data_IF_690039771613
#
_entry.id   IF_690039771613
#
_cell.length_a   1.000
_cell.length_b   1.000
_cell.length_c   1.000
_cell.angle_alpha   90.00
_cell.angle_beta   90.00
_cell.angle_gamma   90.00
#
_symmetry.space_group_name_H-M   'P 1'
#
loop_
_entity.id
_entity.type
_entity.pdbx_description
1 polymer ?
#
# COMPACT_ATOMS: atom_id res chain seq x y z
N UNK A 1 7.79 2.62 106.68
CA UNK A 1 7.37 3.34 105.54
C UNK A 1 8.38 3.05 104.39
N UNK A 2 9.84 2.83 104.44
CA UNK A 2 10.94 2.78 103.34
C UNK A 2 10.26 2.21 102.63
N UNK A 3 10.31 0.73 102.88
CA UNK A 3 9.09 0.28 101.57
C UNK A 3 8.27 0.16 100.78
N UNK A 4 7.33 1.21 101.36
CA UNK A 4 6.25 1.61 100.38
C UNK A 4 6.46 2.51 99.84
N UNK A 5 7.07 3.79 100.22
CA UNK A 5 7.73 4.58 99.12
C UNK A 5 8.46 4.01 97.65
N UNK A 6 9.75 3.40 98.57
CA UNK A 6 9.98 2.30 97.23
C UNK A 6 8.93 1.83 95.98
N UNK A 7 7.58 0.84 96.87
CA UNK A 7 7.07 0.82 95.85
C UNK A 7 6.18 1.71 95.08
N UNK A 8 5.66 2.73 95.59
CA UNK A 8 5.21 3.77 94.94
C UNK A 8 6.21 4.68 94.35
N UNK A 9 7.55 4.38 94.29
CA UNK A 9 8.57 5.24 93.24
C UNK A 9 8.62 3.95 92.34
N UNK A 10 8.77 2.66 92.42
CA UNK A 10 8.40 1.73 90.86
C UNK A 10 7.35 1.44 90.24
N UNK A 11 6.02 1.58 91.20
CA UNK A 11 4.66 1.95 90.64
C UNK A 11 4.26 2.92 89.75
N UNK A 12 4.95 4.12 89.89
CA UNK A 12 4.79 5.40 89.01
C UNK A 12 5.88 5.36 87.93
N UNK A 13 7.40 4.36 87.75
CA UNK A 13 7.82 4.31 86.98
C UNK A 13 7.32 3.00 85.91
N UNK A 14 6.32 2.15 86.23
CA UNK A 14 5.85 1.27 85.30
C UNK A 14 4.55 1.72 85.07
N UNK A 15 3.81 3.21 85.57
CA UNK A 15 2.44 3.57 85.13
C UNK A 15 3.53 4.63 83.87
N UNK A 16 4.03 5.07 84.69
CA UNK A 16 4.62 6.33 83.51
C UNK A 16 5.75 5.26 82.17
N UNK A 17 6.12 4.17 82.14
CA UNK A 17 6.74 3.48 81.13
C UNK A 17 5.29 3.36 79.96
N UNK A 18 4.16 2.67 80.97
CA UNK A 18 2.89 2.18 80.32
C UNK A 18 2.39 3.49 79.70
N UNK A 19 2.43 4.45 79.99
CA UNK A 19 1.79 6.02 79.61
C UNK A 19 2.63 6.23 78.35
N UNK A 20 3.89 6.01 78.06
CA UNK A 20 5.01 6.57 77.05
C UNK A 20 4.65 5.28 75.88
N UNK A 21 4.58 4.29 76.39
CA UNK A 21 4.18 2.53 75.23
C UNK A 21 2.69 3.47 74.47
N UNK A 22 1.65 3.33 75.64
CA UNK A 22 0.37 3.84 75.14
C UNK A 22 0.26 4.93 74.03
N UNK A 23 0.80 5.89 74.32
CA UNK A 23 1.39 7.36 73.21
C UNK A 23 2.12 6.47 71.98
N UNK A 24 2.66 5.96 71.93
CA UNK A 24 3.54 5.88 71.10
C UNK A 24 3.03 4.41 70.28
N UNK A 25 2.11 3.86 70.55
CA UNK A 25 0.95 2.74 70.19
C UNK A 25 0.04 3.68 69.03
N UNK A 26 -0.91 4.76 70.35
CA UNK A 26 -1.37 5.58 69.29
C UNK A 26 -0.90 6.72 68.22
N UNK A 27 0.43 7.33 68.89
CA UNK A 27 0.32 7.85 67.39
C UNK A 27 1.13 7.11 66.46
N UNK A 28 1.55 5.54 66.51
CA UNK A 28 1.59 4.92 65.53
C UNK A 28 0.42 4.70 64.57
N UNK A 29 -0.67 4.51 65.19
CA UNK A 29 -2.20 4.11 64.87
C UNK A 29 -2.87 4.77 64.01
N UNK A 30 -2.55 6.64 64.61
CA UNK A 30 -3.06 7.38 63.65
C UNK A 30 -1.61 7.82 62.47
N UNK A 31 -0.76 7.83 62.62
CA UNK A 31 -0.03 7.64 61.49
C UNK A 31 -0.55 6.54 60.55
N UNK A 32 -0.53 5.42 60.40
CA UNK A 32 -0.88 4.39 60.14
C UNK A 32 -2.28 4.57 59.28
N UNK A 33 -3.20 5.03 60.12
CA UNK A 33 -4.71 5.93 59.61
C UNK A 33 -4.45 6.63 58.48
N UNK A 34 -3.49 7.93 59.27
CA UNK A 34 -3.35 8.93 58.19
C UNK A 34 -2.55 8.44 56.78
N UNK A 35 -1.82 7.72 57.00
CA UNK A 35 -1.08 7.21 55.54
C UNK A 35 -1.83 6.24 54.86
N UNK A 36 -2.75 5.50 55.40
CA UNK A 36 -3.80 4.45 54.67
C UNK A 36 -5.07 5.63 53.76
N UNK A 37 -5.22 6.94 54.28
CA UNK A 37 -6.27 7.93 53.77
C UNK A 37 -5.44 8.36 52.88
N UNK A 38 -3.92 8.41 53.06
CA UNK A 38 -3.26 8.91 51.87
C UNK A 38 -3.06 8.53 50.74
N UNK A 39 -2.72 7.01 50.83
CA UNK A 39 -3.01 6.12 49.82
C UNK A 39 -3.82 5.77 48.82
N UNK A 40 -5.15 5.95 49.84
CA UNK A 40 -6.52 5.98 49.51
C UNK A 40 -6.80 7.44 48.26
N UNK A 41 -6.32 8.44 48.65
CA UNK A 41 -6.40 9.52 48.38
C UNK A 41 -5.64 9.75 46.53
N UNK A 42 -4.02 9.48 46.99
CA UNK A 42 -3.58 9.09 45.57
C UNK A 42 -4.21 8.29 44.55
N UNK A 43 -4.18 6.93 45.09
CA UNK A 43 -5.42 6.15 44.19
C UNK A 43 -6.05 6.66 43.34
N UNK A 44 -7.27 7.85 44.17
CA UNK A 44 -7.89 8.13 43.03
C UNK A 44 -7.61 9.22 42.24
N UNK A 45 -6.89 10.23 43.10
CA UNK A 45 -6.69 11.47 42.33
C UNK A 45 -5.28 11.16 41.82
N UNK A 46 -4.42 10.59 42.32
CA UNK A 46 -2.75 10.75 41.43
C UNK A 46 -1.77 11.84 42.23
N UNK A 47 -0.96 11.62 42.05
CA UNK A 47 0.23 12.63 41.87
C UNK A 47 0.04 13.79 41.64
N UNK A 48 0.40 14.91 41.77
CA UNK A 48 0.35 16.30 41.51
C UNK A 48 0.42 16.39 40.03
N UNK A 49 0.05 16.68 38.99
CA UNK A 49 0.74 17.39 37.81
C UNK A 49 1.62 18.10 37.69
N UNK A 50 1.86 19.23 38.15
CA UNK A 50 3.05 19.97 38.40
C UNK A 50 3.94 19.87 39.59
N UNK A 51 5.09 19.92 39.79
CA UNK A 51 5.82 20.20 41.11
C UNK A 51 5.26 21.34 41.52
N UNK A 52 4.97 21.89 42.94
CA UNK A 52 5.30 23.68 43.33
C UNK A 52 6.82 23.95 43.99
N UNK A 53 7.79 22.90 43.69
CA UNK A 53 8.95 23.15 43.48
C UNK A 53 9.83 22.70 42.60
N UNK A 54 11.11 22.65 43.30
CA UNK A 54 11.89 22.23 42.41
C UNK A 54 11.60 20.54 41.47
N UNK A 55 12.09 20.33 40.49
CA UNK A 55 11.95 19.19 40.23
C UNK A 55 12.75 17.90 40.64
N UNK A 56 12.14 17.10 41.69
CA UNK A 56 12.69 16.04 42.46
C UNK A 56 12.89 16.36 44.00
N UNK A 57 13.24 15.23 44.71
CA UNK A 57 13.11 15.23 46.68
C UNK A 57 14.09 16.23 47.14
N UNK A 58 13.32 17.14 48.02
CA UNK A 58 14.53 18.25 48.54
C UNK A 58 15.48 17.20 49.11
N UNK A 59 16.52 17.89 50.39
CA UNK A 59 17.31 17.89 51.24
C UNK A 59 16.70 16.80 52.09
N UNK A 60 15.29 16.87 52.46
CA UNK A 60 14.72 15.96 53.74
C UNK A 60 13.87 15.05 53.14
N UNK A 61 14.41 14.46 51.50
CA UNK A 61 14.03 13.55 51.05
C UNK A 61 12.36 13.59 51.20
N UNK A 62 11.45 14.99 50.78
CA UNK A 62 10.26 15.33 50.82
C UNK A 62 9.57 16.15 49.49
N UNK A 63 8.70 15.84 49.17
CA UNK A 63 8.34 16.83 47.79
C UNK A 63 6.87 17.54 48.71
N UNK A 64 7.14 18.54 48.42
CA UNK A 64 5.62 19.82 48.10
C UNK A 64 4.26 18.69 48.06
N UNK A 65 3.26 18.43 48.64
CA UNK A 65 1.94 17.88 48.17
C UNK A 65 0.86 17.92 49.38
N UNK A 66 0.18 19.70 48.97
CA UNK A 66 -1.10 19.64 49.25
C UNK A 66 -1.98 19.31 48.91
N UNK A 67 -2.08 18.78 50.16
CA UNK A 67 -4.15 18.17 50.03
C UNK A 67 -4.31 17.94 51.24
N UNK A 68 -5.89 18.17 51.50
CA UNK A 68 -6.92 18.46 52.50
C UNK A 68 -7.31 17.25 52.97
N UNK A 69 -7.15 16.73 54.00
CA UNK A 69 -7.26 15.39 54.49
C UNK A 69 -9.07 15.46 55.15
N UNK A 70 -9.51 14.88 55.22
CA UNK A 70 -10.76 15.03 56.12
C UNK A 70 -10.47 15.40 57.37
N UNK A 71 -10.99 16.49 58.17
CA UNK A 71 -11.18 17.44 59.70
C UNK A 71 -10.28 18.45 59.32
N UNK A 72 -9.76 18.91 57.94
CA UNK A 72 -9.71 19.90 57.35
C UNK A 72 -7.91 20.51 57.93
N UNK A 73 -7.52 19.39 57.85
CA UNK A 73 -5.80 19.19 57.92
C UNK A 73 -5.27 19.15 56.65
N UNK A 74 -4.23 19.94 56.39
CA UNK A 74 -3.78 19.82 55.25
C UNK A 74 -2.21 19.09 55.21
N UNK A 75 -2.39 18.47 54.59
CA UNK A 75 -0.63 17.76 54.36
C UNK A 75 0.21 18.61 53.40
N UNK A 76 1.11 19.20 53.46
CA UNK A 76 1.63 20.13 52.90
C UNK A 76 3.32 19.52 52.14
N UNK A 77 3.57 18.37 52.61
CA UNK A 77 4.70 17.60 52.25
C UNK A 77 4.09 15.92 52.19
N UNK A 78 5.07 15.23 51.34
CA UNK A 78 4.95 13.75 51.27
C UNK A 78 6.85 13.41 50.72
N UNK A 79 6.97 12.14 52.30
CA UNK A 79 8.12 11.37 52.43
C UNK A 79 8.57 10.39 50.81
N UNK A 80 9.28 10.23 50.36
CA UNK A 80 10.20 9.73 49.70
C UNK A 80 9.97 8.37 49.88
N UNK A 81 9.97 7.94 51.25
CA UNK A 81 9.62 6.46 51.72
C UNK A 81 8.29 6.26 51.60
N UNK A 82 7.33 7.08 51.55
CA UNK A 82 6.23 6.77 51.35
C UNK A 82 5.73 6.38 50.13
N UNK A 83 6.18 7.37 48.97
CA UNK A 83 6.15 6.84 47.51
C UNK A 83 6.68 5.98 47.18
N UNK A 84 7.85 5.46 48.00
CA UNK A 84 8.58 4.09 47.07
C UNK A 84 7.88 2.99 47.36
N UNK A 85 7.20 3.11 49.09
CA UNK A 85 6.69 2.05 49.35
C UNK A 85 4.94 1.89 48.42
N UNK A 86 4.37 2.85 47.98
CA UNK A 86 3.36 3.24 47.05
C UNK A 86 3.19 2.89 45.65
N UNK A 87 4.43 2.96 45.63
CA UNK A 87 4.91 2.79 44.15
C UNK A 87 5.45 1.19 43.71
N UNK A 88 6.28 0.82 44.99
CA UNK A 88 6.28 -1.05 45.16
C UNK A 88 5.44 -1.74 45.02
N UNK A 89 4.03 -1.56 46.13
CA UNK A 89 2.69 -2.09 46.09
C UNK A 89 1.96 -1.85 44.62
N UNK A 90 2.07 -0.91 44.09
CA UNK A 90 1.34 -1.33 42.80
C UNK A 90 2.20 -1.44 41.20
N UNK A 91 3.82 -1.57 41.78
CA UNK A 91 4.19 -1.89 39.88
C UNK A 91 4.29 -3.65 39.94
N UNK A 92 4.02 -3.94 41.48
CA UNK A 92 4.18 -5.81 41.53
C UNK A 92 5.66 -5.69 41.02
N UNK A 93 5.97 -7.14 41.79
CA UNK A 93 7.87 -8.00 41.23
C UNK A 93 7.13 -7.97 40.10
N UNK A 94 7.23 -7.28 38.94
CA UNK A 94 7.53 -7.28 37.47
C UNK A 94 8.59 -8.84 37.51
N UNK A 95 8.77 -10.06 37.33
CA UNK A 95 9.42 -11.06 36.51
C UNK A 95 8.52 -10.74 36.04
N UNK A 96 9.37 -10.55 34.57
CA UNK A 96 8.71 -10.48 33.00
C UNK A 96 8.22 -11.84 32.46
N UNK A 97 6.86 -12.01 32.27
CA UNK A 97 6.36 -12.95 31.99
C UNK A 97 7.57 -13.83 31.03
N UNK A 98 8.00 -14.80 31.02
CA UNK A 98 8.72 -15.48 30.26
C UNK A 98 7.84 -16.40 29.26
N UNK A 99 7.62 -15.73 27.98
CA UNK A 99 7.08 -16.60 27.08
C UNK A 99 5.67 -15.64 26.52
N UNK A 100 5.00 -14.92 26.96
CA UNK A 100 4.61 -13.63 25.97
C UNK A 100 4.15 -13.74 24.44
N UNK A 101 4.16 -14.88 23.97
CA UNK A 101 4.63 -14.83 22.41
C UNK A 101 3.52 -14.47 21.58
N UNK A 102 3.67 -13.15 21.85
CA UNK A 102 3.29 -11.93 21.29
C UNK A 102 3.66 -11.67 19.65
N UNK A 103 2.95 -11.72 18.32
CA UNK A 103 3.31 -11.55 17.14
C UNK A 103 4.50 -10.69 17.10
N UNK A 104 5.99 -11.11 16.87
CA UNK A 104 6.92 -10.31 16.65
C UNK A 104 8.01 -9.99 18.43
N UNK A 105 7.53 -10.86 19.52
CA UNK A 105 9.14 -10.96 19.93
C UNK A 105 10.51 -10.34 20.09
N UNK A 106 10.19 -8.86 20.00
CA UNK A 106 11.09 -7.84 20.74
C UNK A 106 10.79 -7.77 22.10
N UNK A 107 12.01 -7.42 22.79
CA UNK A 107 12.19 -7.61 24.17
C UNK A 107 11.74 -5.82 24.40
N UNK A 108 10.32 -5.76 25.21
CA UNK A 108 10.18 -4.29 25.46
C UNK A 108 10.58 -3.27 26.88
N UNK A 109 11.76 -2.58 26.76
CA UNK A 109 11.73 -1.56 27.74
C UNK A 109 10.49 -2.06 28.90
N UNK A 110 10.97 -2.82 30.12
CA UNK A 110 9.87 -1.95 31.57
C UNK A 110 9.86 -1.01 31.87
N UNK A 111 8.79 -0.69 31.08
CA UNK A 111 8.51 0.53 31.61
C UNK A 111 8.05 1.27 33.28
N UNK A 112 7.62 0.04 33.79
CA UNK A 112 6.90 0.08 34.99
C UNK A 112 7.68 -0.08 36.32
N UNK A 113 9.26 0.46 36.24
CA UNK A 113 10.46 0.71 37.11
C UNK A 113 9.86 1.20 38.63
N UNK A 114 10.21 0.71 39.74
CA UNK A 114 10.03 0.69 40.73
C UNK A 114 10.27 2.15 41.54
N UNK A 115 11.01 3.11 40.80
CA UNK A 115 11.53 4.62 41.16
C UNK A 115 10.47 5.34 41.28
N UNK A 116 10.38 5.95 42.45
CA UNK A 116 8.95 6.99 42.62
C UNK A 116 8.99 8.03 42.23
N UNK A 117 8.24 8.69 41.88
CA UNK A 117 7.62 9.90 41.19
C UNK A 117 7.26 11.16 41.88
N UNK A 118 7.55 12.14 41.88
CA UNK A 118 6.70 13.36 42.47
C UNK A 118 5.73 14.05 42.22
N UNK A 119 5.71 14.10 40.78
CA UNK A 119 4.40 14.39 40.28
C UNK A 119 4.31 13.69 38.22
N UNK A 120 3.03 14.26 37.79
CA UNK A 120 2.87 13.57 36.77
C UNK A 120 4.00 13.67 35.84
N UNK A 121 4.66 15.57 35.73
CA UNK A 121 5.40 15.09 34.80
C UNK A 121 6.53 14.83 34.72
N UNK A 122 6.98 14.78 35.76
CA UNK A 122 8.26 13.65 36.16
C UNK A 122 8.31 12.49 35.71
N UNK A 123 7.06 11.91 35.81
CA UNK A 123 6.71 10.44 35.32
C UNK A 123 7.06 10.36 33.59
N UNK A 124 6.02 11.65 32.95
CA UNK A 124 6.49 11.54 31.62
C UNK A 124 7.63 11.86 31.27
N UNK A 125 8.53 12.57 31.70
CA UNK A 125 10.04 12.91 31.36
C UNK A 125 10.82 11.41 31.59
N UNK A 126 10.52 10.82 32.92
CA UNK A 126 11.36 9.46 32.68
C UNK A 126 11.25 8.33 31.62
N UNK A 127 9.67 8.30 31.64
CA UNK A 127 9.35 6.99 30.36
C UNK A 127 9.75 7.58 29.20
N UNK A 128 10.00 9.13 29.16
CA UNK A 128 10.37 9.70 27.19
C UNK A 128 12.15 9.13 27.86
N UNK A 129 12.62 9.55 28.63
CA UNK A 129 14.05 8.56 28.41
C UNK A 129 14.27 7.61 28.15
N UNK A 130 13.43 6.76 28.75
CA UNK A 130 13.54 5.50 28.73
C UNK A 130 13.36 5.01 27.24
N UNK A 131 11.98 5.72 26.24
CA UNK A 131 11.94 5.36 25.04
C UNK A 131 13.13 5.66 24.43
N UNK A 132 13.94 6.87 24.39
CA UNK A 132 14.75 6.99 23.74
C UNK A 132 15.76 6.54 24.25
N UNK A 133 16.16 5.96 25.25
CA UNK A 133 17.30 5.12 25.42
C UNK A 133 17.47 4.39 24.05
N UNK A 134 15.99 3.23 24.94
CA UNK A 134 15.77 2.29 23.46
C UNK A 134 15.78 2.42 22.21
N UNK A 135 14.98 3.49 21.83
CA UNK A 135 15.35 3.91 20.38
C UNK A 135 16.71 4.17 19.76
N UNK A 136 17.63 4.57 20.44
CA UNK A 136 19.09 4.92 20.64
C UNK A 136 19.53 3.91 20.81
N UNK A 137 19.55 2.02 21.28
CA UNK A 137 20.40 1.67 21.04
C UNK A 137 20.73 1.34 19.80
N UNK A 138 22.60 1.28 19.83
CA UNK A 138 23.36 0.92 19.08
C UNK A 138 22.62 -0.74 17.82
N UNK A 139 22.83 -0.89 16.65
CA UNK A 139 22.44 -1.75 15.82
C UNK A 139 20.69 -2.04 15.86
N UNK A 140 19.86 -1.27 16.28
CA UNK A 140 18.73 -1.36 16.34
C UNK A 140 18.32 -0.89 14.68
N UNK A 141 18.00 -2.60 14.17
CA UNK A 141 17.69 -2.00 12.84
C UNK A 141 16.41 -0.99 12.33
N UNK A 142 16.30 -0.59 11.62
CA UNK A 142 14.88 0.37 11.12
C UNK A 142 13.52 -0.43 11.09
N UNK A 143 13.52 -1.72 10.78
CA UNK A 143 12.42 -2.34 10.63
C UNK A 143 11.86 -2.82 11.90
N UNK A 144 13.14 -3.06 13.10
CA UNK A 144 12.65 -2.94 14.57
C UNK A 144 12.22 -1.58 15.07
N UNK A 145 12.97 -0.95 14.78
CA UNK A 145 12.53 0.95 15.18
C UNK A 145 11.09 0.87 14.96
N UNK A 146 10.70 1.09 13.88
CA UNK A 146 9.56 1.20 13.35
C UNK A 146 8.37 0.11 14.18
N UNK A 147 8.76 -0.86 14.44
CA UNK A 147 8.20 -2.07 15.08
C UNK A 147 7.95 -1.68 16.60
N UNK A 148 8.80 -1.16 17.44
CA UNK A 148 8.45 -0.03 18.67
C UNK A 148 7.44 0.74 18.62
N UNK A 149 7.95 2.05 17.84
CA UNK A 149 7.10 2.65 17.56
C UNK A 149 5.58 2.48 17.23
N UNK A 150 5.20 1.79 16.39
CA UNK A 150 4.18 1.29 15.89
C UNK A 150 3.62 0.82 17.27
N UNK A 151 3.95 -0.18 17.90
CA UNK A 151 3.51 -0.64 19.28
C UNK A 151 2.99 0.58 20.44
N UNK A 152 3.77 1.73 20.61
CA UNK A 152 3.33 3.00 21.08
C UNK A 152 2.54 3.74 20.74
N UNK A 153 2.45 3.87 19.47
CA UNK A 153 1.77 4.89 18.25
C UNK A 153 0.16 4.46 18.40
N UNK A 154 0.22 3.20 17.86
CA UNK A 154 -1.07 2.59 16.66
C UNK A 154 -2.16 2.81 18.21
N UNK A 155 -2.12 2.31 19.28
CA UNK A 155 -3.30 2.84 20.36
C UNK A 155 -3.45 3.85 20.41
N UNK A 156 -2.49 5.05 20.83
CA UNK A 156 -2.65 6.49 20.84
C UNK A 156 -3.36 7.20 19.49
N UNK A 157 -3.55 6.64 18.47
CA UNK A 157 -4.18 7.63 17.64
C UNK A 157 -5.62 7.85 17.71
N UNK A 158 -6.09 9.41 17.77
CA UNK A 158 -7.08 10.02 18.49
C UNK A 158 -8.28 9.96 16.96
N UNK A 159 -7.81 9.74 16.07
CA UNK A 159 -8.52 9.87 14.94
C UNK A 159 -8.65 8.66 13.71
N UNK A 160 -9.49 8.24 12.85
CA UNK A 160 -9.22 7.09 11.85
C UNK A 160 -7.95 7.24 11.05
N UNK A 161 -7.92 8.58 10.40
CA UNK A 161 -7.31 8.83 9.55
C UNK A 161 -5.64 9.37 10.17
N UNK A 162 -5.75 9.57 11.48
CA UNK A 162 -4.34 9.52 11.72
C UNK A 162 -3.96 7.84 12.03
N UNK A 163 -4.52 7.20 12.64
CA UNK A 163 -4.39 5.47 12.70
C UNK A 163 -4.17 4.81 11.27
N UNK A 164 -4.54 5.29 10.35
CA UNK A 164 -4.58 5.14 9.02
C UNK A 164 -2.76 5.17 9.09
N UNK A 165 -2.65 6.93 8.69
CA UNK A 165 -1.04 7.15 8.72
C UNK A 165 -0.05 6.82 9.47
N UNK A 166 -0.37 6.29 10.90
CA UNK A 166 0.10 5.08 11.29
C UNK A 166 0.84 3.94 10.94
N UNK A 167 -0.76 3.17 10.35
CA UNK A 167 -0.42 2.06 9.94
C UNK A 167 0.36 2.25 8.24
N UNK A 168 0.34 3.05 7.48
CA UNK A 168 0.88 3.37 6.36
C UNK A 168 2.18 3.71 6.88
N UNK A 169 2.97 4.54 7.68
CA UNK A 169 4.35 4.06 8.10
C UNK A 169 5.02 3.08 8.74
N UNK A 170 3.72 2.81 9.25
CA UNK A 170 4.46 1.10 9.91
C UNK A 170 4.05 0.00 8.77
N UNK A 171 3.60 -0.32 7.73
CA UNK A 171 3.97 -1.70 6.88
C UNK A 171 5.14 -1.67 6.20
N UNK A 172 5.40 -2.93 5.80
CA UNK A 172 6.57 -3.51 5.66
C UNK A 172 6.53 -2.84 4.10
N UNK A 173 5.27 -2.70 3.60
CA UNK A 173 5.08 -2.49 2.00
C UNK A 173 4.45 -0.83 1.91
N UNK A 174 5.29 -0.74 0.85
CA UNK A 174 4.92 1.64 0.13
C UNK A 174 3.36 0.69 -0.27
N UNK A 175 2.94 1.87 -0.55
CA UNK A 175 1.79 2.49 -1.77
C UNK A 175 1.59 1.57 -2.83
N UNK A 176 2.67 1.04 -3.22
CA UNK A 176 2.54 0.70 -4.82
C UNK A 176 2.48 -1.45 -4.09
N UNK A 177 2.77 -1.97 -2.93
CA UNK A 177 2.96 -3.40 -2.88
C UNK A 177 4.23 -3.64 -2.55
N UNK A 178 5.35 -2.42 -2.46
CA UNK A 178 7.03 -3.02 -2.64
C UNK A 178 6.85 -3.15 -1.22
N UNK A 179 8.20 -4.13 -0.99
CA UNK A 179 8.66 -4.18 0.49
C UNK A 179 9.82 -2.78 0.37
N UNK A 180 9.38 -1.78 1.29
CA UNK A 180 10.31 -0.56 1.67
C UNK A 180 11.55 -1.06 1.70
N UNK A 181 12.29 -0.14 1.13
CA UNK A 181 13.74 0.15 1.23
C UNK A 181 14.24 0.17 2.90
N UNK A 182 15.42 0.02 3.07
CA UNK A 182 16.08 0.63 4.36
C UNK A 182 16.03 1.94 4.69
N UNK A 183 16.07 2.78 3.30
CA UNK A 183 16.04 4.28 3.87
C UNK A 183 14.54 5.07 3.87
N UNK A 184 13.43 4.36 3.36
CA UNK A 184 12.52 4.41 3.39
C UNK A 184 12.00 3.95 4.69
N UNK A 185 12.27 3.29 4.99
CA UNK A 185 11.51 2.43 7.25
C UNK A 185 12.52 3.60 7.39
N UNK A 186 13.76 3.84 7.69
CA UNK A 186 14.57 4.74 8.47
C UNK A 186 13.99 6.63 8.40
N UNK A 187 13.28 6.90 7.46
CA UNK A 187 12.41 8.00 7.39
C UNK A 187 11.36 7.88 7.92
N UNK A 188 10.55 6.67 7.65
CA UNK A 188 9.43 6.06 8.50
C UNK A 188 9.56 6.39 10.10
N UNK A 189 10.63 5.45 10.23
CA UNK A 189 11.25 5.57 11.81
C UNK A 189 11.45 7.25 12.47
N UNK A 190 11.99 7.99 11.68
CA UNK A 190 12.77 9.25 12.10
C UNK A 190 11.09 10.06 12.12
N UNK A 191 9.98 10.02 11.36
CA UNK A 191 8.76 10.57 11.20
C UNK A 191 8.09 10.00 12.40
N UNK A 192 8.21 8.99 13.02
CA UNK A 192 7.11 8.56 14.07
C UNK A 192 7.37 8.66 15.10
N UNK A 193 9.09 8.91 15.58
CA UNK A 193 9.77 9.38 16.24
C UNK A 193 9.57 10.46 16.89
N UNK A 194 9.24 11.59 15.54
CA UNK A 194 9.14 12.85 16.00
C UNK A 194 7.89 12.89 16.03
N UNK A 195 6.52 12.44 16.00
CA UNK A 195 5.34 12.14 16.01
C UNK A 195 4.83 11.97 17.82
N UNK A 196 5.83 10.76 18.11
CA UNK A 196 5.72 10.65 19.19
C UNK A 196 6.25 11.49 20.63
N UNK A 197 7.37 12.21 20.02
CA UNK A 197 8.22 13.24 20.64
C UNK A 197 7.24 14.86 20.65
N UNK A 198 6.93 15.27 19.56
CA UNK A 198 5.56 15.86 19.75
C UNK A 198 4.55 15.93 20.71
N UNK A 199 3.88 14.49 20.87
CA UNK A 199 3.10 14.01 22.05
C UNK A 199 3.63 13.88 23.31
N UNK A 200 4.73 13.74 23.80
CA UNK A 200 5.64 14.06 24.87
C UNK A 200 5.50 15.52 25.20
N UNK A 201 5.99 16.60 23.98
CA UNK A 201 6.69 17.67 24.34
C UNK A 201 4.71 18.28 24.75
N UNK A 202 3.68 18.07 24.02
CA UNK A 202 3.02 18.52 24.42
C UNK A 202 2.51 18.67 25.36
N UNK A 203 2.12 17.61 26.47
CA UNK A 203 2.38 16.95 27.59
C UNK A 203 3.10 17.71 28.67
N UNK A 204 4.86 17.77 28.23
CA UNK A 204 5.79 17.99 28.89
C UNK A 204 5.31 19.77 29.64
N UNK A 205 5.33 20.14 27.94
CA UNK A 205 5.16 21.80 28.04
C UNK A 205 4.32 22.27 28.35
N UNK A 206 4.11 23.53 29.54
CA UNK A 206 3.16 24.29 30.04
C UNK A 206 2.78 24.93 28.73
N UNK A 207 1.12 24.98 28.30
CA UNK A 207 0.80 25.61 27.12
C UNK A 207 1.50 27.24 27.28
N UNK A 208 1.97 28.21 26.66
CA UNK A 208 2.36 29.56 27.02
C UNK A 208 0.87 30.56 26.34
N UNK A 209 0.64 30.48 27.73
CA UNK A 209 -0.87 31.17 28.12
C UNK A 209 -1.25 32.61 26.89
N UNK A 210 0.06 33.16 26.92
CA UNK A 210 0.31 34.19 25.58
C UNK A 210 0.23 33.85 24.37
N UNK A 211 0.41 32.38 24.21
CA UNK A 211 0.29 32.35 22.81
C UNK A 211 -0.89 32.59 21.80
N UNK A 212 -1.16 33.77 21.35
CA UNK A 212 -2.17 33.91 20.66
C UNK A 212 -2.19 32.97 19.18
N UNK A 213 -3.28 32.06 18.90
CA UNK A 213 -2.93 31.32 17.50
C UNK A 213 -3.01 31.83 16.89
N UNK A 214 -2.03 31.94 15.90
CA UNK A 214 -1.44 33.10 14.63
C UNK A 214 -2.34 32.10 13.33
N UNK A 215 -3.66 32.53 13.36
CA UNK A 215 -4.48 32.15 12.27
C UNK A 215 -3.94 32.16 10.62
N UNK A 216 -2.99 30.74 10.71
CA UNK A 216 -2.33 30.57 8.96
C UNK A 216 -3.88 30.75 8.03
N UNK A 217 -3.85 31.95 7.61
CA UNK A 217 -4.94 31.87 6.70
C UNK A 217 -5.15 30.73 5.39
N UNK A 218 -6.18 30.38 5.95
CA UNK A 218 -6.93 28.90 5.25
C UNK A 218 -7.07 29.18 3.91
N UNK A 219 -6.03 28.50 3.16
CA UNK A 219 -6.42 28.41 1.31
C UNK A 219 -7.99 28.11 1.22
N UNK A 220 -8.18 29.46 0.01
CA UNK A 220 -9.78 29.43 -0.65
C UNK A 220 -10.33 28.44 -1.17
N UNK A 221 -10.13 27.43 -0.16
CA UNK A 221 -10.64 26.10 -0.98
C UNK A 221 -12.11 26.15 -1.52
N UNK A 222 -12.97 26.59 -1.17
CA UNK A 222 -14.21 27.31 -1.81
C UNK A 222 -13.74 27.81 -3.52
N UNK A 223 -13.48 29.12 -3.31
CA UNK A 223 -12.80 29.39 -4.79
C UNK A 223 -12.19 28.37 -5.72
N UNK A 224 -11.49 27.55 -5.04
CA UNK A 224 -10.47 26.55 -6.23
C UNK A 224 -11.76 25.39 -6.36
N UNK A 225 -12.80 25.08 -5.43
CA UNK A 225 -13.79 24.35 -5.93
C UNK A 225 -14.63 24.68 -6.79
N UNK A 226 -15.67 26.12 -6.72
CA UNK A 226 -16.34 26.99 -7.98
C UNK A 226 -15.44 27.20 -8.99
N UNK A 227 -14.33 26.82 -8.93
CA UNK A 227 -13.58 27.44 -10.38
C UNK A 227 -13.40 26.08 -11.31
N UNK A 228 -13.10 24.73 -10.03
CA UNK A 228 -13.12 23.25 -10.98
C UNK A 228 -14.51 23.13 -11.52
N UNK A 229 -15.75 23.73 -10.45
CA UNK A 229 -16.93 23.38 -11.52
C UNK A 229 -17.44 23.87 -12.60
N UNK A 230 -16.82 25.27 -12.66
CA UNK A 230 -17.09 26.05 -13.90
C UNK A 230 -16.17 25.15 -15.06
N UNK A 231 -14.94 25.17 -15.03
CA UNK A 231 -14.28 24.25 -15.88
C UNK A 231 -15.30 23.06 -16.44
N UNK A 232 -15.73 22.37 -15.26
CA UNK A 232 -16.17 21.10 -15.50
C UNK A 232 -17.40 21.23 -16.64
N UNK A 233 -17.96 22.22 -16.41
CA UNK A 233 -19.24 22.59 -16.96
C UNK A 233 -18.84 23.17 -18.45
N UNK A 234 -17.95 23.81 -18.63
CA UNK A 234 -17.33 24.28 -19.80
C UNK A 234 -17.00 23.54 -20.79
N UNK A 235 -16.45 22.67 -20.29
CA UNK A 235 -15.90 20.89 -20.83
C UNK A 235 -17.01 20.15 -21.36
N UNK A 236 -18.34 20.18 -20.48
CA UNK A 236 -19.12 19.75 -20.96
C UNK A 236 -20.55 20.36 -22.03
N UNK A 237 -20.03 21.40 -21.84
CA UNK A 237 -20.71 22.33 -22.93
C UNK A 237 -20.07 22.01 -24.23
N UNK A 238 -18.90 22.46 -24.81
CA UNK A 238 -17.97 22.07 -25.45
C UNK A 238 -18.52 20.54 -26.29
N UNK A 239 -18.31 19.61 -25.39
CA UNK A 239 -18.78 18.12 -25.84
C UNK A 239 -19.92 17.74 -26.41
N UNK A 240 -21.19 19.02 -25.86
CA UNK A 240 -22.54 18.60 -26.29
C UNK A 240 -22.52 19.76 -27.60
N UNK A 241 -21.03 20.65 -27.96
CA UNK A 241 -21.66 21.62 -29.36
C UNK A 241 -21.20 20.91 -30.35
N UNK A 242 -21.95 19.78 -30.74
CA UNK A 242 -20.87 19.40 -32.50
C UNK A 242 -21.36 20.22 -33.81
N UNK A 243 -20.19 20.71 -34.44
CA UNK A 243 -18.92 19.92 -34.18
C UNK A 243 -17.70 20.84 -33.73
N UNK A 244 -17.26 20.56 -32.30
CA UNK A 244 -16.06 20.67 -31.46
C UNK A 244 -14.63 20.58 -31.94
N UNK A 245 -14.05 21.29 -32.62
CA UNK A 245 -12.62 20.76 -32.63
C UNK A 245 -12.54 19.85 -31.39
N UNK A 246 -11.52 19.03 -31.38
CA UNK A 246 -10.80 18.14 -30.84
C UNK A 246 -9.97 18.34 -29.98
N UNK A 247 -9.17 19.59 -30.55
CA UNK A 247 -8.25 20.48 -29.58
C UNK A 247 -8.78 21.41 -28.59
N UNK A 248 -10.19 21.64 -28.83
CA UNK A 248 -10.34 22.19 -27.34
C UNK A 248 -10.83 21.66 -26.73
N UNK A 249 -11.52 21.05 -26.93
CA UNK A 249 -11.94 19.25 -25.85
C UNK A 249 -10.46 18.94 -25.13
N UNK A 250 -9.46 18.51 -25.65
CA UNK A 250 -8.05 18.28 -25.31
C UNK A 250 -7.39 19.33 -24.47
N UNK A 251 -7.38 20.53 -24.71
CA UNK A 251 -7.04 21.67 -23.82
C UNK A 251 -7.80 22.09 -22.84
N UNK A 252 -9.07 21.96 -22.39
CA UNK A 252 -10.15 21.77 -21.64
C UNK A 252 -10.37 20.95 -20.98
N UNK A 253 -9.84 19.65 -21.14
CA UNK A 253 -9.79 18.72 -20.34
C UNK A 253 -8.20 18.41 -19.31
N UNK A 254 -7.44 19.40 -20.17
CA UNK A 254 -5.64 19.49 -19.47
C UNK A 254 -6.00 20.62 -18.14
N UNK A 255 -6.75 21.82 -18.54
CA UNK A 255 -6.89 22.54 -17.30
C UNK A 255 -8.08 22.25 -15.99
N UNK A 256 -9.25 21.45 -16.79
CA UNK A 256 -9.91 20.56 -15.71
C UNK A 256 -9.27 19.69 -14.91
N UNK A 257 -7.75 18.81 -15.40
CA UNK A 257 -7.12 17.84 -14.40
C UNK A 257 -6.08 19.00 -13.91
N UNK A 258 -5.22 20.02 -14.62
CA UNK A 258 -4.45 20.78 -13.87
C UNK A 258 -5.21 21.67 -12.39
N UNK A 259 -6.11 21.78 -12.77
CA UNK A 259 -7.33 22.41 -11.15
C UNK A 259 -7.70 21.49 -10.44
N UNK A 260 -7.71 20.52 -11.16
CA UNK A 260 -8.25 19.18 -9.68
C UNK A 260 -7.28 18.78 -9.20
N UNK A 261 -5.70 18.96 -9.91
CA UNK A 261 -4.34 18.62 -9.01
C UNK A 261 -4.26 20.29 -7.97
N UNK A 262 -4.62 21.17 -8.19
CA UNK A 262 -4.50 22.43 -7.62
C UNK A 262 -5.34 22.30 -7.07
N UNK A 263 -7.12 22.13 -6.64
CA UNK A 263 -8.28 21.77 -5.03
C UNK A 263 -7.32 20.25 -4.62
N UNK A 264 -6.58 19.60 -5.25
CA UNK A 264 -6.52 18.46 -4.26
C UNK A 264 -4.67 19.17 -3.25
N UNK A 265 -4.02 19.66 -3.56
CA UNK A 265 -3.07 20.41 -2.78
C UNK A 265 -3.64 21.25 -2.48
N UNK A 266 -4.45 22.41 -2.58
CA UNK A 266 -5.15 23.09 -1.81
C UNK A 266 -6.16 22.69 -0.77
N UNK A 267 -7.08 21.80 -0.68
CA UNK A 267 -7.26 20.62 0.05
C UNK A 267 -6.76 20.03 0.94
N UNK A 268 -5.71 19.28 0.44
CA UNK A 268 -4.07 18.92 1.25
C UNK A 268 -3.65 19.94 2.27
N UNK A 269 -3.52 21.44 1.29
CA UNK A 269 -3.05 22.43 2.59
C UNK A 269 -4.08 22.82 3.72
N UNK A 270 -5.34 22.83 3.17
CA UNK A 270 -6.26 23.41 4.16
C UNK A 270 -6.20 22.31 5.55
N UNK A 271 -6.59 20.96 4.85
CA UNK A 271 -6.40 20.27 5.91
C UNK A 271 -5.08 20.19 7.02
N UNK A 272 -4.21 20.42 6.89
CA UNK A 272 -2.41 20.42 7.33
C UNK A 272 -2.82 21.94 8.25
N UNK A 273 -2.98 22.79 7.40
CA UNK A 273 -3.85 23.84 7.86
C UNK A 273 -4.53 24.05 9.19
N UNK A 274 -5.26 22.87 9.06
CA UNK A 274 -6.72 22.35 10.01
C UNK A 274 -5.88 21.96 11.22
N UNK A 275 -5.51 21.09 10.95
CA UNK A 275 -4.77 20.07 11.90
C UNK A 275 -3.68 20.86 12.33
N UNK A 276 -3.15 21.33 11.93
CA UNK A 276 -1.81 22.67 12.90
C UNK A 276 -2.85 23.15 14.05
N UNK A 277 -3.85 24.02 13.31
CA UNK A 277 -4.42 24.91 13.96
C UNK A 277 -5.60 23.54 14.99
N UNK A 278 -5.74 22.67 14.54
CA UNK A 278 -6.06 21.61 15.97
C UNK A 278 -5.21 21.73 16.80
N UNK A 279 -3.69 21.08 16.41
CA UNK A 279 -2.74 21.16 17.11
C UNK A 279 -2.45 21.96 18.42
N UNK A 280 -2.43 23.42 17.56
CA UNK A 280 -2.21 24.56 18.47
C UNK A 280 -3.31 24.83 19.20
N UNK A 281 -4.60 24.63 18.82
CA UNK A 281 -5.87 24.57 19.92
C UNK A 281 -5.53 23.50 20.94
N UNK A 282 -4.73 22.41 20.94
CA UNK A 282 -4.63 21.71 21.80
C UNK A 282 -3.35 22.08 22.88
N UNK A 283 -2.80 23.35 21.63
CA UNK A 283 -1.73 24.01 22.51
C UNK A 283 -2.07 25.28 23.37
N UNK A 284 -3.18 25.49 23.22
CA UNK A 284 -3.78 27.00 23.80
C UNK A 284 -4.10 26.69 25.41
N UNK A 285 -3.47 27.31 25.99
CA UNK A 285 -3.81 27.20 27.77
C UNK A 285 -4.31 26.23 27.77
N UNK A 286 -4.11 24.82 27.44
CA UNK A 286 -4.91 23.61 28.03
C UNK A 286 -5.34 23.58 29.46
N UNK A 287 -6.51 23.83 29.82
CA UNK A 287 -7.11 23.65 31.31
C UNK A 287 -5.96 22.54 32.03
N UNK A 288 -5.52 22.38 33.12
CA UNK A 288 -4.64 21.65 33.63
C UNK A 288 -5.99 20.32 33.62
N UNK A 289 -7.01 19.99 33.68
CA UNK A 289 -8.12 18.86 33.62
C UNK A 289 -8.05 18.44 32.31
N UNK A 290 -7.31 19.14 31.39
CA UNK A 290 -7.02 18.82 29.62
C UNK A 290 -5.55 18.50 29.54
N UNK A 291 -4.77 18.42 29.84
CA UNK A 291 -3.45 17.97 30.14
C UNK A 291 -3.24 17.42 30.94
N UNK A 292 -4.27 17.06 32.05
CA UNK A 292 -4.42 15.50 32.67
C UNK A 292 -4.75 14.86 32.08
N UNK A 293 -5.79 14.92 31.04
CA UNK A 293 -6.30 13.95 30.63
C UNK A 293 -5.19 13.55 29.27
N UNK A 294 -4.92 14.52 28.32
CA UNK A 294 -3.49 14.22 27.44
C UNK A 294 -2.53 13.46 28.06
N UNK A 295 -1.76 13.84 29.39
CA UNK A 295 -1.02 12.64 29.78
C UNK A 295 -1.70 11.20 30.50
N UNK A 296 -3.40 11.49 30.58
CA UNK A 296 -3.99 9.81 31.05
C UNK A 296 -3.33 9.34 29.73
N UNK A 297 -4.11 9.60 28.18
CA UNK A 297 -4.09 9.13 27.63
C UNK A 297 -3.24 8.13 26.91
N UNK A 298 -1.94 9.40 26.46
CA UNK A 298 -0.31 8.93 26.60
C UNK A 298 -0.09 8.01 27.36
N UNK A 299 0.03 7.86 28.82
CA UNK A 299 0.39 6.87 29.38
C UNK A 299 -0.08 5.56 29.57
N UNK A 300 -1.57 5.53 29.26
CA UNK A 300 -2.40 4.27 29.18
C UNK A 300 -1.85 3.79 28.18
N UNK A 301 -1.73 3.93 26.89
CA UNK A 301 -1.46 3.18 25.35
C UNK A 301 0.14 2.65 25.63
N UNK A 302 1.01 3.15 26.19
CA UNK A 302 2.47 2.97 26.14
C UNK A 302 3.11 1.32 26.18
N UNK A 303 2.12 0.67 27.52
CA UNK A 303 2.42 -0.76 27.67
C UNK A 303 1.26 -1.38 27.74
N UNK A 304 0.66 -2.56 27.48
CA UNK A 304 -0.24 -3.01 27.87
C UNK A 304 -0.12 -4.36 28.99
N UNK A 305 1.13 -4.17 29.50
CA UNK A 305 1.41 -4.92 30.90
C UNK A 305 0.58 -4.15 32.37
N UNK A 306 0.54 -5.52 32.84
CA UNK A 306 -0.20 -4.95 34.34
C UNK A 306 0.48 -4.12 35.06
N UNK A 307 1.58 -4.59 35.39
CA UNK A 307 2.41 -3.69 36.08
C UNK A 307 2.16 -2.40 35.66
N UNK A 308 2.36 -2.05 34.85
CA UNK A 308 2.38 -0.86 33.92
C UNK A 308 1.75 -0.01 34.09
N UNK A 309 0.22 -0.79 34.08
CA UNK A 309 -1.28 -0.17 34.00
C UNK A 309 -1.52 0.44 35.12
N UNK A 310 -0.92 -0.52 36.53
CA UNK A 310 -1.39 0.17 37.82
C UNK A 310 -0.47 1.09 38.29
N UNK A 311 0.71 0.83 37.39
CA UNK A 311 1.37 2.22 37.96
C UNK A 311 1.21 3.41 37.54
N UNK A 312 0.75 3.61 36.14
CA UNK A 312 -0.02 4.62 35.26
C UNK A 312 -1.32 4.96 36.40
N UNK A 313 -2.80 4.15 37.29
CA UNK A 313 -3.19 4.19 38.16
C UNK A 313 -2.83 4.92 39.23
N UNK A 314 -1.81 4.60 39.73
CA UNK A 314 -0.97 5.27 40.83
C UNK A 314 -0.21 6.41 40.54
N UNK A 315 0.42 7.01 39.51
CA UNK A 315 0.46 8.37 38.65
C UNK A 315 -0.63 9.55 38.85
N UNK A 316 -1.47 8.54 37.50
CA UNK A 316 -2.52 9.82 37.09
C UNK A 316 -3.60 9.47 37.91
N UNK A 317 -3.94 8.47 38.59
CA UNK A 317 -5.55 8.65 39.65
C UNK A 317 -6.02 7.74 38.93
N UNK A 318 -7.18 7.06 39.42
CA UNK A 318 -8.25 5.95 38.89
C UNK A 318 -9.26 6.66 38.33
N UNK A 319 -9.67 7.85 39.03
CA UNK A 319 -10.83 8.24 38.11
C UNK A 319 -10.16 9.22 36.70
N UNK A 320 -9.47 9.52 36.40
CA UNK A 320 -8.27 9.82 35.28
C UNK A 320 -8.76 8.85 34.17
N UNK A 321 -7.88 7.95 35.12
CA UNK A 321 -7.43 6.79 34.02
C UNK A 321 -8.53 5.92 33.24
N UNK A 322 -9.66 5.97 34.02
CA UNK A 322 -11.40 5.51 33.59
C UNK A 322 -11.88 6.12 32.60
N UNK A 323 -11.25 7.38 33.11
CA UNK A 323 -12.31 8.49 32.05
C UNK A 323 -11.68 8.27 30.60
N UNK A 324 -10.30 8.23 30.95
CA UNK A 324 -9.41 8.16 29.61
C UNK A 324 -9.60 7.04 28.96
N UNK A 325 -9.13 5.67 29.43
CA UNK A 325 -10.03 4.52 28.95
C UNK A 325 -11.43 4.58 28.29
N UNK A 326 -12.22 5.39 29.29
CA UNK A 326 -13.71 5.46 28.05
C UNK A 326 -13.86 5.96 27.05
N UNK A 327 -12.87 7.51 26.96
CA UNK A 327 -13.09 8.25 25.86
C UNK A 327 -11.82 7.76 24.95
N UNK A 328 -10.73 6.79 24.71
CA UNK A 328 -10.82 5.35 24.43
C UNK A 328 -11.24 4.75 23.90
N UNK A 329 -12.19 4.21 23.89
CA UNK A 329 -13.56 3.24 23.88
C UNK A 329 -14.03 3.93 22.80
N UNK A 330 -14.75 5.09 23.11
CA UNK A 330 -15.55 6.29 22.34
C UNK A 330 -14.72 6.41 21.24
N UNK A 331 -13.65 6.91 21.28
CA UNK A 331 -12.73 7.17 19.95
C UNK A 331 -12.77 5.70 18.97
N UNK A 332 -12.40 4.62 19.23
CA UNK A 332 -12.28 3.52 18.63
C UNK A 332 -13.94 3.15 18.09
N UNK A 333 -15.08 3.16 18.38
CA UNK A 333 -16.05 3.11 18.80
C UNK A 333 -16.45 3.89 17.08
N UNK A 334 -16.13 5.65 17.05
CA UNK A 334 -16.26 6.73 16.11
C UNK A 334 -15.54 6.00 14.79
N UNK A 335 -14.03 5.62 15.06
CA UNK A 335 -13.12 4.88 13.84
C UNK A 335 -14.25 3.80 13.33
N UNK A 336 -14.70 3.03 14.15
CA UNK A 336 -15.54 1.42 13.38
C UNK A 336 -16.60 2.27 12.85
N UNK A 337 -17.47 3.15 13.04
CA UNK A 337 -18.21 3.75 12.36
C UNK A 337 -17.77 4.00 10.85
N UNK A 338 -16.62 5.01 11.36
CA UNK A 338 -15.88 5.25 10.10
C UNK A 338 -15.95 4.44 8.61
N UNK A 339 -15.34 3.49 9.21
CA UNK A 339 -14.86 2.47 8.27
C UNK A 339 -16.33 1.79 7.89
N UNK A 340 -17.41 1.78 8.57
CA UNK A 340 -18.53 0.86 8.35
C UNK A 340 -19.63 2.05 7.43
N UNK A 341 -19.16 3.06 7.35
CA UNK A 341 -19.85 3.87 6.63
C UNK A 341 -19.11 4.19 5.06
N UNK A 342 -17.85 3.86 5.17
CA UNK A 342 -17.25 3.94 3.80
C UNK A 342 -17.32 2.29 3.36
N UNK A 343 -17.60 1.86 3.77
CA UNK A 343 -17.68 0.07 3.03
C UNK A 343 -18.80 0.03 1.78
N UNK A 344 -19.41 0.95 2.08
CA UNK A 344 -20.93 0.51 0.61
C UNK A 344 -20.32 1.51 -0.05
N UNK A 345 -19.51 2.67 0.26
CA UNK A 345 -19.30 3.54 -0.99
C UNK A 345 -18.19 3.06 -1.94
N UNK A 346 -17.08 1.76 -1.12
CA UNK A 346 -16.19 1.36 -1.94
C UNK A 346 -16.98 0.48 -2.56
N UNK A 347 -17.64 -0.64 -2.00
CA UNK A 347 -18.33 -1.65 -2.59
C UNK A 347 -18.85 -0.90 -3.83
N UNK A 348 -19.55 -0.16 -3.87
CA UNK A 348 -20.15 0.36 -5.17
C UNK A 348 -19.48 1.09 -6.19
N UNK A 349 -18.05 1.73 -5.93
CA UNK A 349 -16.78 2.24 -6.81
C UNK A 349 -16.30 0.38 -7.31
N UNK A 350 -16.17 -0.53 -6.64
CA UNK A 350 -15.46 -1.53 -7.30
C UNK A 350 -16.37 -2.31 -8.10
N UNK A 351 -18.03 -2.12 -7.79
CA UNK A 351 -18.54 -3.28 -8.86
C UNK A 351 -18.54 -2.18 -10.00
N UNK A 352 -18.56 -0.96 -10.13
CA UNK A 352 -18.57 -0.15 -11.34
C UNK A 352 -17.70 0.17 -11.96
N UNK A 353 -16.33 -0.32 -11.31
CA UNK A 353 -14.91 -0.47 -11.96
C UNK A 353 -14.41 -1.65 -12.77
N UNK A 354 -15.10 -3.04 -11.80
CA UNK A 354 -15.02 -4.36 -12.07
C UNK A 354 -15.68 -4.37 -13.31
N UNK A 355 -17.06 -3.94 -13.45
CA UNK A 355 -18.26 -4.11 -14.55
C UNK A 355 -18.01 -3.26 -16.09
N UNK A 356 -16.86 -2.06 -16.11
CA UNK A 356 -16.28 -1.66 -17.12
C UNK A 356 -15.16 -2.31 -17.38
N UNK A 357 -13.96 -3.00 -16.57
CA UNK A 357 -13.26 -4.29 -16.76
C UNK A 357 -13.74 -5.56 -17.54
N UNK A 358 -14.84 -5.57 -16.66
CA UNK A 358 -15.45 -7.15 -17.59
C UNK A 358 -16.00 -6.84 -19.11
N UNK A 359 -16.84 -5.53 -18.97
CA UNK A 359 -17.29 -5.58 -19.79
C UNK A 359 -15.79 -5.26 -21.59
N UNK A 360 -14.70 -4.45 -20.69
CA UNK A 360 -13.19 -3.99 -21.81
C UNK A 360 -13.22 -5.64 -22.38
N UNK A 361 -12.90 -6.97 -21.43
CA UNK A 361 -12.63 -8.06 -21.42
C UNK A 361 -13.52 -8.78 -22.14
N UNK A 362 -14.98 -8.80 -21.92
CA UNK A 362 -15.55 -9.31 -23.55
C UNK A 362 -15.27 -8.50 -24.48
N UNK A 363 -15.57 -7.23 -25.07
CA UNK A 363 -15.13 -6.83 -26.22
C UNK A 363 -13.80 -7.18 -26.64
N UNK A 364 -12.58 -7.32 -26.36
CA UNK A 364 -11.50 -7.69 -26.41
C UNK A 364 -11.88 -9.37 -26.42
N UNK A 365 -12.39 -10.46 -25.95
CA UNK A 365 -12.31 -11.66 -26.43
C UNK A 365 -13.46 -11.07 -28.01
N UNK A 366 -14.36 -10.73 -28.14
CA UNK A 366 -14.71 -10.42 -29.81
C UNK A 366 -14.22 -9.85 -30.78
N UNK A 367 -13.05 -9.15 -30.35
CA UNK A 367 -12.14 -9.18 -31.25
C UNK A 367 -11.39 -9.92 -31.84
N UNK A 368 -10.64 -10.24 -30.79
CA UNK A 368 -9.87 -11.69 -30.73
C UNK A 368 -10.51 -13.00 -31.75
N UNK A 369 -11.93 -13.19 -31.58
CA UNK A 369 -12.55 -14.47 -32.33
C UNK A 369 -12.59 -13.29 -33.47
N UNK A 370 -13.00 -12.60 -33.84
CA UNK A 370 -13.60 -11.96 -35.73
C UNK A 370 -11.91 -11.58 -35.89
N UNK A 371 -10.70 -11.33 -35.15
CA UNK A 371 -9.14 -11.74 -36.16
C UNK A 371 -9.06 -13.22 -35.94
N UNK A 372 -9.60 -14.01 -35.58
CA UNK A 372 -9.46 -15.51 -36.23
C UNK A 372 -9.99 -15.57 -37.20
N UNK A 373 -11.85 -15.74 -37.11
CA UNK A 373 -12.58 -15.92 -38.03
C UNK A 373 -12.07 -15.36 -39.49
N UNK A 374 -11.09 -14.07 -39.65
CA UNK A 374 -10.74 -13.29 -40.60
C UNK A 374 -9.48 -14.40 -41.02
N UNK A 375 -8.51 -14.14 -39.90
CA UNK A 375 -7.28 -15.48 -40.28
C UNK A 375 -7.59 -16.52 -40.96
N UNK A 376 -8.70 -17.63 -40.63
CA UNK A 376 -9.40 -18.45 -41.06
C UNK A 376 -10.16 -18.18 -42.74
N UNK A 377 -10.42 -17.29 -42.92
CA UNK A 377 -11.01 -17.31 -44.20
C UNK A 377 -9.61 -16.45 -45.05
N UNK A 378 -8.63 -16.05 -44.67
CA UNK A 378 -7.29 -16.12 -45.19
C UNK A 378 -6.55 -17.00 -45.56
N UNK A 379 -6.88 -18.08 -44.85
CA UNK A 379 -6.10 -19.47 -44.84
C UNK A 379 -6.91 -20.12 -46.19
N UNK A 380 -8.19 -20.31 -46.02
CA UNK A 380 -9.20 -21.31 -46.70
C UNK A 380 -9.06 -20.05 -48.27
N UNK A 381 -8.63 -19.21 -48.59
CA UNK A 381 -8.31 -18.69 -49.71
C UNK A 381 -6.91 -18.57 -50.15
N UNK A 382 -5.88 -18.64 -49.28
CA UNK A 382 -5.00 -19.06 -49.59
C UNK A 382 -4.85 -20.59 -50.19
N UNK A 383 -5.42 -21.52 -49.38
CA UNK A 383 -5.74 -22.80 -49.84
C UNK A 383 -6.11 -22.93 -51.24
N UNK A 384 -7.53 -22.57 -51.76
CA UNK A 384 -7.99 -22.48 -52.91
C UNK A 384 -7.29 -21.93 -53.90
N UNK A 385 -6.30 -20.82 -53.84
CA UNK A 385 -5.59 -20.04 -55.00
C UNK A 385 -4.39 -21.16 -55.00
N UNK A 386 -4.06 -21.93 -54.20
CA UNK A 386 -2.81 -22.99 -53.99
C UNK A 386 -3.20 -24.09 -54.96
N UNK A 387 -4.62 -24.29 -54.80
CA UNK A 387 -5.07 -25.60 -55.23
C UNK A 387 -5.12 -25.24 -57.02
N UNK A 388 -5.91 -24.06 -57.34
CA UNK A 388 -6.25 -23.22 -58.80
C UNK A 388 -4.99 -23.47 -59.82
N UNK A 389 -3.97 -23.07 -58.76
CA UNK A 389 -2.48 -22.84 -59.24
C UNK A 389 -1.77 -24.09 -59.95
N UNK A 390 -1.84 -25.32 -58.89
CA UNK A 390 -1.82 -26.73 -59.06
C UNK A 390 -2.56 -27.09 -59.94
N UNK A 391 -3.94 -27.00 -60.02
CA UNK A 391 -4.57 -27.69 -61.28
C UNK A 391 -4.36 -26.90 -62.46
N UNK A 392 -3.94 -25.35 -62.37
CA UNK A 392 -3.46 -24.71 -63.78
C UNK A 392 -1.49 -25.34 -64.17
N UNK A 393 -0.85 -25.85 -63.39
CA UNK A 393 0.24 -26.55 -63.36
C UNK A 393 -0.11 -28.06 -64.07
N UNK A 394 -0.80 -28.47 -63.76
CA UNK A 394 -1.07 -29.73 -64.28
C UNK A 394 -1.70 -29.69 -65.96
N UNK A 395 -2.53 -28.73 -66.19
CA UNK A 395 -3.20 -28.54 -67.23
C UNK A 395 -2.28 -28.04 -68.47
N UNK A 396 -1.18 -27.05 -67.62
CA UNK A 396 0.23 -26.66 -68.75
C UNK A 396 1.12 -28.04 -69.12
N UNK A 397 0.65 -28.94 -68.27
CA UNK A 397 1.36 -29.89 -68.39
C UNK A 397 1.13 -31.19 -69.31
N UNK A 398 -0.62 -31.02 -69.15
CA UNK A 398 -1.08 -32.12 -70.13
C UNK A 398 -1.19 -31.23 -71.45
N UNK A 399 -1.05 -30.01 -71.80
CA UNK A 399 -0.98 -29.32 -73.30
C UNK A 399 0.30 -29.41 -73.35
N UNK A 400 1.01 -29.31 -72.95
CA UNK A 400 2.97 -29.83 -73.16
C UNK A 400 3.29 -31.35 -73.99
N UNK A 401 2.70 -32.01 -73.33
CA UNK A 401 2.68 -33.47 -73.59
C UNK A 401 1.96 -33.46 -74.46
N UNK A 402 0.80 -32.91 -74.51
CA UNK A 402 0.08 -33.31 -75.90
C UNK A 402 0.38 -32.44 -77.32
N UNK A 403 1.35 -31.46 -77.33
CA UNK A 403 1.82 -30.79 -78.42
C UNK A 403 3.40 -31.30 -78.08
N UNK A 404 3.59 -31.86 -77.56
CA UNK A 404 5.18 -32.72 -77.77
C UNK A 404 5.16 -34.32 -78.59
N UNK A 405 3.73 -34.45 -78.37
CA UNK A 405 3.04 -36.07 -79.11
C UNK A 405 2.89 -34.99 -80.74
N UNK A 406 1.51 -34.36 -80.72
CA UNK A 406 1.38 -33.82 -81.93
C UNK A 406 2.73 -33.44 -82.48
N UNK A 407 3.60 -32.53 -82.05
CA UNK A 407 5.33 -32.41 -82.74
C UNK A 407 5.71 -33.91 -83.33
N UNK A 408 5.57 -35.38 -82.82
CA UNK A 408 6.36 -36.34 -83.23
C UNK A 408 5.58 -36.99 -83.93
N UNK A 409 3.85 -36.72 -84.27
CA UNK A 409 3.36 -37.07 -85.08
C UNK A 409 3.29 -36.74 -86.32
N UNK A 410 3.66 -35.27 -86.69
CA UNK A 410 4.22 -34.39 -87.90
C UNK A 410 5.52 -34.49 -88.00
N UNK A 411 6.24 -34.60 -87.39
CA UNK A 411 7.77 -35.23 -88.01
C UNK A 411 7.65 -36.52 -88.44
N UNK A 412 6.77 -37.70 -88.47
CA UNK A 412 7.01 -38.82 -88.82
C UNK A 412 6.16 -38.70 -89.66
N UNK A 413 4.83 -38.27 -89.98
CA UNK A 413 4.04 -37.80 -91.23
C UNK A 413 4.64 -37.05 -92.10
N UNK A 414 5.78 -36.42 -91.82
CA UNK A 414 6.77 -35.53 -93.17
C UNK A 414 7.99 -36.87 -93.37
N UNK A 415 8.21 -37.47 -92.26
CA UNK A 415 9.10 -38.50 -93.04
C UNK A 415 8.43 -39.27 -93.61
N UNK A 416 7.40 -39.65 -93.56
CA UNK A 416 6.61 -40.55 -94.50
C UNK A 416 6.48 -39.90 -95.97
N UNK A 417 6.03 -38.52 -95.71
CA UNK A 417 6.04 -38.24 -96.99
C UNK A 417 6.73 -38.04 -97.94
N UNK A 418 8.08 -37.71 -97.35
CA UNK A 418 9.48 -37.86 -97.63
C UNK A 418 9.96 -39.15 -98.48
N UNK A 419 9.37 -40.61 -97.74
CA UNK A 419 9.29 -41.96 -98.14
C UNK A 419 8.27 -41.83 -99.60
N UNK A 420 7.42 -41.58 -99.67
CA UNK A 420 6.34 -41.54 -100.48
C UNK A 420 7.04 -40.75 -101.82
N UNK A 421 7.32 -39.21 -101.26
CA UNK A 421 8.05 -38.15 -102.30
C UNK A 421 9.08 -39.18 -103.21
N UNK A 422 10.18 -39.63 -102.41
CA UNK A 422 11.09 -40.64 -103.22
C UNK A 422 10.26 -41.50 -103.99
N UNK A 423 9.17 -42.71 -103.19
CA UNK A 423 8.69 -43.04 -104.37
C UNK A 423 8.15 -43.34 -105.50
N UNK A 424 7.72 -41.76 -105.38
CA UNK A 424 7.03 -40.91 -106.35
C UNK A 424 8.16 -40.62 -107.41
N UNK A 425 9.31 -40.29 -107.43
CA UNK A 425 10.22 -40.48 -108.03
C UNK A 425 11.26 -41.44 -108.55
N UNK A 426 11.10 -42.47 -107.60
CA UNK A 426 11.68 -44.01 -108.35
C UNK A 426 10.70 -44.21 -109.58
N UNK A 427 9.29 -44.00 -109.25
CA UNK A 427 8.13 -44.69 -110.41
C UNK A 427 8.13 -43.72 -111.82
N UNK A 428 8.44 -42.22 -110.98
CA UNK A 428 8.66 -41.70 -112.53
C UNK A 428 9.63 -41.93 -113.26
N UNK A 429 11.05 -42.15 -112.49
CA UNK A 429 12.39 -43.22 -113.27
C UNK A 429 12.09 -44.25 -113.85
N UNK A 430 11.29 -45.36 -113.38
CA UNK A 430 10.99 -46.19 -113.67
C UNK A 430 9.82 -46.32 -115.18
N UNK A 431 8.92 -45.29 -114.91
CA UNK A 431 8.17 -44.42 -116.00
C UNK A 431 8.73 -44.23 -117.27
N UNK A 432 9.99 -43.43 -117.22
CA UNK A 432 10.92 -42.97 -117.61
C UNK A 432 11.51 -44.30 -118.45
N UNK A 433 12.10 -45.13 -118.24
CA UNK A 433 13.15 -46.35 -118.26
C UNK A 433 12.18 -47.03 -119.11
N UNK A 434 10.71 -47.72 -118.76
CA UNK A 434 9.90 -48.11 -119.49
C UNK A 434 9.44 -47.62 -120.62
N UNK A 435 9.33 -46.22 -120.77
CA UNK A 435 9.15 -45.60 -122.27
C UNK A 435 10.14 -45.83 -123.01
N UNK A 436 11.52 -45.49 -122.29
CA UNK A 436 12.72 -45.77 -123.25
C UNK A 436 12.62 -47.20 -123.91
N UNK A 437 12.28 -48.09 -123.11
CA UNK A 437 12.53 -49.39 -123.68
C UNK A 437 11.28 -50.10 -124.54
N UNK A 438 9.90 -49.19 -124.36
CA UNK A 438 8.88 -49.28 -124.99
C UNK A 438 9.23 -48.73 -126.70
N UNK A 439 10.11 -47.22 -126.41
CA UNK A 439 10.81 -46.60 -127.81
C UNK A 439 11.53 -47.86 -128.85
N UNK A 440 12.56 -48.29 -127.41
CA UNK A 440 13.52 -49.10 -128.05
C UNK A 440 12.98 -50.82 -128.58
N UNK A 441 12.40 -51.05 -128.41
CA UNK A 441 11.34 -52.31 -128.66
C UNK A 441 10.44 -51.92 -129.74
N UNK A 442 9.80 -50.29 -130.08
CA UNK A 442 8.83 -49.97 -131.14
C UNK A 442 9.88 -50.03 -132.18
N UNK A 443 11.56 -49.59 -131.95
CA UNK A 443 12.61 -49.45 -132.88
C UNK A 443 12.83 -50.71 -133.49
N UNK A 444 13.14 -51.54 -132.37
CA UNK A 444 13.26 -53.30 -132.85
C UNK A 444 12.32 -53.99 -133.42
N UNK A 445 10.74 -53.13 -133.40
CA UNK A 445 9.52 -54.12 -134.17
C UNK A 445 9.95 -53.50 -135.42
N UNK A 446 9.69 -52.02 -135.41
CA UNK A 446 9.93 -51.33 -136.64
C UNK A 446 11.22 -51.71 -137.66
N UNK A 447 12.01 -52.10 -137.07
CA UNK A 447 13.51 -52.45 -137.72
C UNK A 447 12.78 -54.63 -138.26
N UNK A 448 12.48 -55.14 -137.22
CA UNK A 448 11.88 -56.24 -137.70
C UNK A 448 10.72 -56.77 -139.12
N UNK A 449 10.47 -55.49 -138.76
CA UNK A 449 8.79 -55.53 -139.62
C UNK A 449 9.47 -55.37 -140.98
N UNK A 450 10.71 -54.47 -141.12
CA UNK A 450 10.68 -53.99 -141.88
C UNK A 450 12.30 -55.07 -142.79
N UNK A 451 12.78 -55.82 -142.11
CA UNK A 451 13.73 -56.98 -142.83
C UNK A 451 12.82 -57.89 -142.96
N UNK A 452 11.38 -58.29 -142.38
CA UNK A 452 10.42 -59.01 -142.94
C UNK A 452 9.84 -58.65 -144.62
N UNK A 453 9.46 -57.89 -144.76
CA UNK A 453 8.98 -57.08 -145.51
C UNK A 453 9.79 -56.05 -147.01
N UNK A 454 11.14 -56.80 -146.81
CA UNK A 454 12.62 -55.88 -147.65
C UNK A 454 12.32 -54.10 -147.71
N UNK A 455 11.72 -53.61 -146.70
CA UNK A 455 11.74 -52.04 -146.53
C UNK A 455 13.44 -51.98 -146.04
N UNK A 456 14.14 -50.29 -146.49
CA UNK A 456 15.15 -50.15 -146.40
C UNK A 456 15.24 -49.61 -144.87
N UNK A 457 16.29 -49.53 -143.97
CA UNK A 457 16.06 -49.33 -142.43
C UNK A 457 15.96 -47.83 -142.49
N UNK A 458 15.05 -46.95 -141.33
CA UNK A 458 15.12 -45.76 -140.96
C UNK A 458 16.37 -45.58 -140.38
N UNK A 459 16.85 -44.44 -141.09
CA UNK A 459 17.68 -43.28 -140.61
C UNK A 459 17.08 -42.71 -138.93
N UNK A 460 17.58 -42.90 -138.15
CA UNK A 460 16.78 -42.14 -136.89
C UNK A 460 17.39 -40.93 -136.98
N UNK A 461 16.75 -39.81 -136.82
CA UNK A 461 17.29 -38.71 -136.60
C UNK A 461 18.01 -38.47 -135.20
#
# INVERSE_FOLDING_TARGET
MRLFGILLIVANLLAGAGFVYLSTQDWKGRQSITAAGLRYLLLLKGVPLEPSGPDGFGAEDETPFVFEMGGGETTKTISKKLLEAYFRDNSGAAQAPAGADGPAGAPRVSLAANTPVTNQIAEVKRVQALIKAELAKDGLAPAEKVALLRGWLLYQAESYETRLEYLALTDAKDAKGQIKSPEQLKADAERLEKILDTRFAAVVNRPDANRTPTAAALPDVKKAADELTKLTNDLRDLQDRRPAPEDDIKAKAKEVEAKRTELTEAAKQAQAAADQVADQRGASSLDETERRGRLAHLLIHLDPDAAWQKRIIAVVGLRRYVRAVSLQVSRFDDMIRHVEQAIPGDQSAFIVEETVLRQQATQNAERARAIAEERAKMVEQKTATVDAVTRRRTQLKSLTDQLTKVKAEVDELLVRQTAMEKQLFEVQREVGLTLEDVYRLEALLDAAERERFGLPPRVNP
#
